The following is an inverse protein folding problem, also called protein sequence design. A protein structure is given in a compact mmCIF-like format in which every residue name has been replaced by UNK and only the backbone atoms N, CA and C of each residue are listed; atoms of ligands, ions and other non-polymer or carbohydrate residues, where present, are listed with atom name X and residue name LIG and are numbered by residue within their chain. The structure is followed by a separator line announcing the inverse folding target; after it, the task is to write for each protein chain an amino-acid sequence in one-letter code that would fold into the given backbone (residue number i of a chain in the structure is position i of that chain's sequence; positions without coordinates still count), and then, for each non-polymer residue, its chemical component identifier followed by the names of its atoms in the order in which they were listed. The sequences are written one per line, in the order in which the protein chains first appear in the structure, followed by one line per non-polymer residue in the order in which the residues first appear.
data_IF_269071751746
#
_entry.id   IF_269071751746
#
_cell.length_a   1.000
_cell.length_b   1.000
_cell.length_c   1.000
_cell.angle_alpha   90.00
_cell.angle_beta   90.00
_cell.angle_gamma   90.00
#
_symmetry.space_group_name_H-M   'P 1'
#
loop_
_entity.id
_entity.type
_entity.pdbx_description
1 polymer ?
#
# COMPACT_ATOMS: atom_id res chain seq x y z
N UNK A 1 9.21 6.67 -13.05
CA UNK A 1 10.15 6.32 -11.88
C UNK A 1 11.84 6.85 -12.38
N UNK A 2 12.19 6.92 -11.22
CA UNK A 2 13.88 7.17 -11.77
C UNK A 2 14.74 5.91 -10.75
N UNK A 3 15.45 5.17 -11.24
CA UNK A 3 16.01 3.87 -10.55
C UNK A 3 17.48 4.46 -9.57
N UNK A 4 17.53 4.22 -8.53
CA UNK A 4 18.45 4.72 -7.45
C UNK A 4 17.93 5.73 -6.85
N UNK A 5 16.43 6.00 -7.02
CA UNK A 5 16.06 7.48 -6.18
C UNK A 5 14.77 6.89 -5.28
N UNK A 6 15.29 6.68 -3.78
CA UNK A 6 14.21 6.36 -2.64
C UNK A 6 13.64 7.79 -1.54
N UNK A 7 12.77 7.67 -1.23
CA UNK A 7 12.03 8.28 -1.19
C UNK A 7 11.04 7.28 0.33
N UNK A 8 10.95 8.56 1.85
CA UNK A 8 10.18 8.33 2.82
C UNK A 8 9.57 9.20 3.59
N UNK A 9 9.04 8.63 4.35
CA UNK A 9 8.43 10.01 5.23
C UNK A 9 7.36 10.74 4.61
N UNK A 10 7.34 12.41 4.94
CA UNK A 10 6.35 13.62 4.36
C UNK A 10 6.70 13.97 3.21
N UNK A 11 8.07 13.35 2.20
CA UNK A 11 7.79 13.57 0.47
C UNK A 11 7.26 12.88 0.13
N UNK A 12 6.68 11.06 0.66
CA UNK A 12 6.40 9.87 0.02
C UNK A 12 4.68 10.56 0.45
N UNK A 13 4.15 10.56 1.89
CA UNK A 13 2.98 10.97 1.87
C UNK A 13 2.51 11.86 2.83
N UNK A 14 1.73 12.78 3.26
CA UNK A 14 1.80 13.40 4.64
C UNK A 14 1.59 12.73 5.92
N UNK A 15 2.24 11.99 6.54
CA UNK A 15 1.70 11.19 8.15
C UNK A 15 1.57 12.39 9.08
N UNK A 16 0.65 11.36 9.55
CA UNK A 16 -0.48 12.10 11.10
C UNK A 16 0.78 11.71 12.05
N UNK A 17 1.76 11.32 12.11
CA UNK A 17 2.72 10.83 12.89
C UNK A 17 4.20 10.67 12.82
N UNK A 18 5.05 11.14 13.59
CA UNK A 18 6.47 11.39 13.19
C UNK A 18 6.79 9.69 13.53
N UNK A 19 6.37 9.11 14.38
CA UNK A 19 6.86 7.34 14.15
C UNK A 19 6.29 6.50 12.58
N UNK A 20 5.53 6.85 12.27
CA UNK A 20 5.68 6.75 10.76
C UNK A 20 6.79 6.86 9.92
N UNK A 21 7.19 8.00 10.01
CA UNK A 21 8.49 8.29 9.26
C UNK A 21 9.54 7.89 9.42
N UNK A 22 9.60 7.43 11.21
CA UNK A 22 10.92 6.71 11.54
C UNK A 22 10.79 5.28 10.65
N UNK A 23 9.75 4.30 10.69
CA UNK A 23 9.19 3.32 10.03
C UNK A 23 9.38 3.62 8.84
N UNK A 24 9.40 4.13 8.16
CA UNK A 24 9.89 3.78 6.36
C UNK A 24 11.12 4.00 6.34
N UNK A 25 11.79 4.97 7.06
CA UNK A 25 12.97 5.12 7.05
C UNK A 25 13.92 4.18 7.62
N UNK A 26 13.54 3.09 7.96
CA UNK A 26 14.17 2.13 8.25
C UNK A 26 14.13 0.96 7.02
N UNK A 27 13.09 1.48 6.78
CA UNK A 27 12.26 0.49 5.07
C UNK A 27 13.28 0.77 4.09
N UNK A 28 13.51 2.43 3.84
CA UNK A 28 14.54 3.02 2.91
C UNK A 28 15.66 2.29 2.96
N UNK A 29 15.91 2.44 4.31
CA UNK A 29 17.51 1.89 4.64
C UNK A 29 17.91 0.50 4.28
N UNK A 30 17.27 -0.23 4.82
CA UNK A 30 16.98 -1.69 4.06
C UNK A 30 16.96 -1.86 2.92
N UNK A 31 16.03 -1.13 2.09
CA UNK A 31 16.14 -0.98 0.87
C UNK A 31 17.07 -0.67 -0.22
N UNK A 32 17.95 0.43 0.52
CA UNK A 32 18.82 1.05 -0.37
C UNK A 32 19.94 -0.08 -0.20
N UNK A 33 20.46 -0.87 1.25
CA UNK A 33 21.16 -1.46 1.47
C UNK A 33 21.48 -2.91 0.39
N UNK A 34 20.08 -3.23 0.23
CA UNK A 34 19.70 -4.39 -0.68
C UNK A 34 19.70 -3.55 -2.35
N UNK A 35 19.45 -2.69 -2.26
CA UNK A 35 19.99 -2.36 -3.77
C UNK A 35 21.62 -2.26 -4.40
N UNK A 36 22.45 -1.87 -3.08
CA UNK A 36 23.76 -1.44 -3.40
C UNK A 36 24.49 -2.84 -3.77
N UNK A 37 23.80 -4.31 -3.03
CA UNK A 37 24.07 -5.23 -2.88
C UNK A 37 23.53 -6.11 -4.17
N UNK A 38 23.25 -5.49 -5.11
CA UNK A 38 22.34 -6.25 -6.36
C UNK A 38 21.57 -7.19 -5.89
N UNK A 39 20.91 -7.75 -4.56
CA UNK A 39 20.79 -8.78 -4.22
C UNK A 39 18.98 -8.36 -4.35
N UNK A 40 18.27 -7.41 -5.22
CA UNK A 40 17.03 -7.71 -5.02
C UNK A 40 16.18 -8.92 -6.30
N UNK A 41 15.32 -8.94 -5.28
CA UNK A 41 14.10 -10.27 -6.61
C UNK A 41 13.69 -9.31 -6.62
N UNK A 42 12.71 -8.96 -7.79
CA UNK A 42 12.03 -8.50 -9.02
C UNK A 42 10.97 -9.57 -8.70
N UNK A 43 9.74 -9.15 -8.49
CA UNK A 43 8.36 -9.66 -9.53
C UNK A 43 8.74 -10.11 -10.65
N UNK A 44 7.76 -11.26 -11.49
CA UNK A 44 7.97 -11.25 -12.84
C UNK A 44 7.11 -10.40 -13.71
N UNK A 45 5.96 -9.79 -12.63
CA UNK A 45 5.44 -8.57 -13.39
C UNK A 45 4.86 -7.69 -11.59
N UNK A 46 5.30 -6.25 -11.82
CA UNK A 46 5.08 -5.94 -10.52
C UNK A 46 3.49 -5.51 -10.66
N UNK A 47 2.93 -5.41 -9.63
CA UNK A 47 1.35 -5.69 -8.78
C UNK A 47 0.77 -4.11 -8.78
N UNK A 48 0.07 -3.77 -9.88
CA UNK A 48 -0.23 -2.13 -9.43
C UNK A 48 -1.42 -2.16 -8.24
N UNK A 49 -1.26 -1.17 -7.73
CA UNK A 49 -2.05 -0.44 -6.67
C UNK A 49 -3.05 0.53 -6.92
N UNK A 50 -4.86 0.14 -7.34
CA UNK A 50 -5.39 0.90 -8.07
C UNK A 50 -6.41 1.69 -7.03
N UNK A 51 -6.42 3.15 -7.14
CA UNK A 51 -7.53 4.02 -5.85
C UNK A 51 -9.00 3.48 -6.72
N UNK A 52 -9.83 2.80 -6.39
CA UNK A 52 -11.12 2.80 -6.72
C UNK A 52 -12.35 3.69 -6.28
N UNK A 53 -13.59 3.16 -5.91
CA UNK A 53 -14.44 3.82 -5.22
C UNK A 53 -14.23 4.84 -3.62
N UNK A 54 -14.46 5.86 -3.91
CA UNK A 54 -14.03 6.85 -2.58
C UNK A 54 -12.22 6.54 -1.66
N UNK A 55 -12.00 6.66 -2.96
CA UNK A 55 -10.04 6.67 -2.55
C UNK A 55 -9.56 7.54 -3.48
N UNK A 56 -8.76 8.32 -2.92
CA UNK A 56 -8.34 9.79 -3.84
C UNK A 56 -6.72 9.32 -4.09
N UNK A 57 -5.76 8.48 -3.35
CA UNK A 57 -5.03 7.82 -4.17
C UNK A 57 -4.36 7.23 -2.61
N UNK A 58 -3.86 5.81 -3.26
CA UNK A 58 -2.84 4.83 -2.13
C UNK A 58 -1.36 4.97 -2.47
N UNK A 59 -0.76 4.58 -1.48
CA UNK A 59 0.73 4.53 -1.15
C UNK A 59 1.21 3.08 -0.46
N UNK A 60 2.04 2.23 -0.86
CA UNK A 60 2.81 2.15 -2.30
C UNK A 60 1.85 2.16 -3.75
N UNK A 61 2.07 2.63 -4.66
CA UNK A 61 1.66 2.77 -5.86
C UNK A 61 1.87 1.49 -7.04
N UNK A 62 3.00 0.49 -6.35
CA UNK A 62 3.30 -0.86 -7.03
C UNK A 62 3.50 -1.36 -5.91
N UNK A 63 3.86 -2.84 -6.43
CA UNK A 63 4.83 -3.89 -5.82
C UNK A 63 5.32 -4.40 -6.14
N UNK A 64 6.64 -3.89 -6.98
CA UNK A 64 7.41 -4.77 -7.15
C UNK A 64 9.05 -5.78 -6.78
N UNK A 65 8.78 -5.54 -5.87
CA UNK A 65 9.65 -6.04 -4.90
C UNK A 65 9.17 -7.54 -4.06
N UNK A 66 10.13 -8.31 -4.21
CA UNK A 66 10.35 -9.82 -3.48
C UNK A 66 10.63 -9.43 -2.31
N UNK A 67 10.22 -8.88 -1.15
CA UNK A 67 11.40 -9.24 -0.01
C UNK A 67 11.14 -10.46 0.89
N UNK A 68 12.28 -11.37 0.89
CA UNK A 68 12.42 -12.75 1.86
C UNK A 68 11.81 -12.59 3.59
N UNK A 69 11.10 -12.96 4.11
CA UNK A 69 10.30 -12.92 5.07
C UNK A 69 9.37 -11.96 5.34
N UNK A 70 8.81 -11.29 4.58
CA UNK A 70 7.74 -10.26 4.18
C UNK A 70 6.62 -10.75 4.62
N UNK A 71 5.51 -10.62 5.69
CA UNK A 71 4.32 -11.14 6.25
C UNK A 71 3.53 -10.12 5.80
N UNK A 72 3.47 -8.99 5.61
CA UNK A 72 2.59 -8.32 5.20
C UNK A 72 3.00 -6.50 4.56
N UNK A 73 2.31 -6.07 3.85
CA UNK A 73 2.10 -5.04 2.97
C UNK A 73 1.63 -3.53 3.76
N UNK A 74 1.93 -3.02 4.65
CA UNK A 74 0.50 -2.01 4.73
C UNK A 74 0.66 -0.76 3.83
N UNK A 75 -0.69 -0.31 3.30
CA UNK A 75 -1.05 0.23 2.64
C UNK A 75 -1.53 1.40 3.43
N UNK A 76 -1.36 2.35 2.56
CA UNK A 76 -1.77 4.09 2.99
C UNK A 76 -2.43 4.26 1.75
N UNK A 77 -3.79 5.13 2.50
CA UNK A 77 -4.46 5.64 1.48
C UNK A 77 -5.40 6.96 1.80
N UNK A 78 -5.95 8.23 1.07
CA UNK A 78 -6.93 9.02 1.57
C UNK A 78 -8.09 8.45 0.89
N UNK A 79 -9.02 9.04 1.39
CA UNK A 79 -10.75 9.07 1.10
C UNK A 79 -11.03 10.32 -0.07
N UNK A 80 -11.85 10.19 -0.58
CA UNK A 80 -12.19 11.68 -1.50
C UNK A 80 -13.71 12.21 -0.63
N UNK A 81 -14.17 11.96 0.18
CA UNK A 81 -15.26 12.21 0.79
C UNK A 81 -15.41 11.43 2.15
N UNK A 82 -16.26 12.03 2.94
CA UNK A 82 -15.90 11.53 4.41
C UNK A 82 -17.38 10.63 4.49
N UNK A 83 -16.94 9.68 5.10
CA UNK A 83 -18.09 8.74 5.35
C UNK A 83 -17.55 7.32 6.72
N UNK A 84 -19.25 7.50 6.85
CA UNK A 84 -19.10 7.01 8.46
C UNK A 84 -19.93 4.67 7.85
N UNK A 85 -19.64 4.39 8.90
CA UNK A 85 -19.74 2.38 8.62
C UNK A 85 -19.36 1.99 7.54
N UNK A 86 -17.84 1.97 6.78
CA UNK A 86 -17.53 1.57 5.58
C UNK A 86 -17.22 0.12 5.88
N UNK A 87 -16.59 -0.33 4.43
CA UNK A 87 -16.03 -1.17 4.69
C UNK A 87 -15.00 -1.16 3.67
N UNK A 88 -13.24 -0.94 3.37
CA UNK A 88 -12.35 -1.26 2.97
C UNK A 88 -11.81 -2.25 2.24
N UNK A 89 -12.65 -2.47 1.07
CA UNK A 89 -12.25 -3.45 -0.05
C UNK A 89 -10.63 -3.71 -0.66
N UNK A 90 -9.97 -4.71 -0.24
CA UNK A 90 -8.73 -5.06 -1.51
C UNK A 90 -9.45 -6.24 -2.53
N UNK A 91 -9.93 -5.45 -3.80
CA UNK A 91 -10.24 -6.46 -4.98
C UNK A 91 -8.94 -6.97 -5.65
N UNK A 92 -9.10 -8.00 -6.16
CA UNK A 92 -8.20 -8.46 -6.98
C UNK A 92 -8.82 -8.09 -8.81
N UNK A 93 -8.38 -8.42 -9.51
CA UNK A 93 -9.05 -7.65 -11.41
C UNK A 93 -10.09 -8.86 -11.44
N UNK A 94 -10.39 -9.86 -10.49
CA UNK A 94 -11.64 -10.49 -10.79
C UNK A 94 -12.56 -10.28 -9.78
N UNK A 95 -12.31 -9.40 -9.34
CA UNK A 95 -13.65 -8.74 -7.91
C UNK A 95 -13.52 -9.88 -6.86
N UNK A 96 -12.48 -10.73 -6.57
CA UNK A 96 -11.96 -11.43 -5.55
C UNK A 96 -11.69 -10.62 -3.90
N UNK A 97 -12.25 -10.65 -2.88
CA UNK A 97 -12.09 -9.96 -1.74
C UNK A 97 -10.64 -10.58 -1.54
N UNK A 98 -9.43 -10.03 -1.39
CA UNK A 98 -8.20 -10.10 -0.72
C UNK A 98 -8.16 -9.98 0.67
N UNK A 99 -8.96 -8.43 0.85
CA UNK A 99 -9.04 -8.57 2.64
C UNK A 99 -10.30 -6.98 2.28
N UNK A 100 -10.83 -6.76 3.22
CA UNK A 100 -12.00 -6.20 4.21
C UNK A 100 -11.60 -5.81 5.48
N UNK A 101 -11.83 -4.38 5.51
CA UNK A 101 -11.75 -3.69 6.89
C UNK A 101 -12.58 -2.69 7.06
N UNK A 102 -13.58 -3.10 8.56
CA UNK A 102 -14.23 -2.42 8.88
C UNK A 102 -13.71 -1.10 9.52
N UNK A 103 -14.14 0.21 8.86
CA UNK A 103 -14.16 1.38 9.48
C UNK A 103 -15.15 2.46 10.53
N UNK A 104 -15.22 2.96 11.21
CA UNK A 104 -16.69 3.71 11.68
C UNK A 104 -16.80 5.02 10.71
N UNK A 105 -15.84 5.79 11.01
CA UNK A 105 -15.17 7.06 9.95
C UNK A 105 -14.09 6.94 9.27
N UNK A 106 -14.17 7.41 7.95
CA UNK A 106 -12.89 8.08 7.27
C UNK A 106 -13.69 9.15 6.72
N UNK A 107 -12.72 10.09 7.13
CA UNK A 107 -12.75 11.95 6.18
C UNK A 107 -10.96 11.97 5.68
N UNK A 108 -11.18 12.67 4.55
CA UNK A 108 -10.01 13.09 3.79
C UNK A 108 -9.10 13.94 4.24
N UNK A 109 -9.00 14.76 5.85
CA UNK A 109 -8.33 15.12 6.67
C UNK A 109 -7.14 14.22 6.98
N UNK A 110 -7.81 12.97 7.09
CA UNK A 110 -7.11 11.77 7.91
C UNK A 110 -6.46 10.63 6.92
N UNK A 111 -5.23 9.86 7.33
CA UNK A 111 -4.38 9.01 6.51
C UNK A 111 -5.46 7.66 7.13
N UNK A 112 -5.82 6.91 6.22
CA UNK A 112 -5.93 5.47 6.26
C UNK A 112 -5.32 4.39 5.97
N UNK A 113 -5.00 3.81 6.19
CA UNK A 113 -4.20 2.07 6.62
C UNK A 113 -4.38 1.08 6.90
N UNK A 114 -4.13 -0.19 5.54
CA UNK A 114 -4.91 -1.38 5.58
C UNK A 114 -3.68 -2.68 5.63
N UNK A 115 -3.78 -3.49 5.88
CA UNK A 115 -2.76 -4.52 5.41
C UNK A 115 -2.87 -5.48 4.47
N UNK A 116 -1.79 -5.43 3.68
CA UNK A 116 -2.09 -6.69 2.84
C UNK A 116 -1.17 -7.98 2.89
N UNK A 117 -1.78 -9.28 2.81
CA UNK A 117 -0.63 -10.21 3.33
C UNK A 117 0.05 -10.37 2.03
N UNK A 118 1.01 -10.84 2.89
CA UNK A 118 1.99 -11.00 1.03
C UNK A 118 1.88 -12.55 0.66
N UNK A 119 0.80 -13.30 1.23
CA UNK A 119 0.83 -15.26 0.87
C UNK A 119 -0.53 -14.62 -0.10
N UNK A 120 -1.20 -13.43 -0.37
CA UNK A 120 -2.35 -13.39 -1.06
C UNK A 120 -1.76 -12.73 -2.60
N UNK A 121 -0.21 -12.36 -2.53
CA UNK A 121 -0.04 -12.02 -3.80
C UNK A 121 0.56 -13.25 -4.83
N UNK A 122 0.01 -13.67 -5.88
CA UNK A 122 -0.06 -14.66 -6.54
C UNK A 122 0.46 -13.88 -7.69
N UNK A 123 1.39 -14.45 -8.67
CA UNK A 123 2.59 -13.84 -9.38
C UNK A 123 1.35 -13.74 -11.04
N UNK A 124 0.24 -14.03 -11.30
CA UNK A 124 -0.87 -13.30 -11.90
C UNK A 124 -1.51 -12.55 -11.82
N UNK A 125 -1.88 -12.17 -10.60
CA UNK A 125 -2.10 -10.63 -9.69
C UNK A 125 -1.29 -9.55 -10.52
N UNK A 126 -2.31 -8.69 -11.22
CA UNK A 126 -2.00 -7.39 -11.77
C UNK A 126 -2.26 -6.47 -10.98
N UNK A 127 -3.28 -6.45 -11.05
CA UNK A 127 -4.04 -5.58 -10.35
C UNK A 127 -4.23 -5.33 -8.63
N UNK A 128 -4.79 -4.36 -7.51
CA UNK A 128 -5.41 -4.32 -6.18
C UNK A 128 -5.95 -2.98 -6.56
N UNK A 129 -7.64 -3.28 -6.61
CA UNK A 129 -8.09 -1.88 -6.16
C UNK A 129 -8.30 -2.01 -5.03
N UNK A 130 -8.53 -0.60 -4.28
CA UNK A 130 -8.98 -0.68 -3.29
C UNK A 130 -10.14 0.51 -3.25
N UNK A 131 -11.10 0.37 -2.62
CA UNK A 131 -12.49 0.62 -2.14
C UNK A 131 -12.97 1.00 -1.07
N UNK A 132 -13.60 1.59 -0.96
CA UNK A 132 -14.56 2.13 0.38
C UNK A 132 -15.89 2.12 0.10
N UNK A 133 -16.81 1.26 0.90
CA UNK A 133 -17.95 1.29 0.38
C UNK A 133 -18.42 1.20 1.92
N UNK A 134 -20.02 2.00 1.82
CA UNK A 134 -20.60 2.24 2.95
C UNK A 134 -21.41 0.59 3.32
N UNK A 135 -21.16 0.01 4.99
CA UNK A 135 -20.74 -1.36 5.16
C UNK A 135 -23.07 -1.71 5.57
#
# INVERSE_FOLDING_TARGET
EIEGIFACGNVLHVHDLADFVTEEGEIVGRAVGEHLKRNRKFRSQPIKIVPGDNIAYVVPQHIDFIIPGRKKIKIFMRVKKPAEKVRINLLDDKGRVLGSYKKRIVTPGEMVSVYLPEVLLDDKLKNITISVKKD
#
